data_IF_113385999250
#
_entry.id   IF_113385999250
#
_cell.length_a   1.000
_cell.length_b   1.000
_cell.length_c   1.000
_cell.angle_alpha   90.00
_cell.angle_beta   90.00
_cell.angle_gamma   90.00
#
_symmetry.space_group_name_H-M   'P 1'
#
loop_
_entity.id
_entity.type
_entity.pdbx_description
1 polymer ?
#
# COMPACT_ATOMS: atom_id res chain seq x y z
N UNK A 1 20.91 13.83 10.42
CA UNK A 1 21.36 12.78 11.94
C UNK A 1 19.63 12.94 12.42
N UNK A 2 19.09 13.50 12.85
CA UNK A 2 18.00 13.64 13.26
C UNK A 2 16.73 12.54 11.97
N UNK A 3 16.48 12.79 10.98
CA UNK A 3 15.62 12.38 10.17
C UNK A 3 15.96 10.52 10.20
N UNK A 4 17.22 10.48 10.40
CA UNK A 4 17.85 8.79 9.83
C UNK A 4 17.72 8.23 11.19
N UNK A 5 17.76 8.93 12.42
CA UNK A 5 17.84 8.25 14.11
C UNK A 5 15.83 8.02 14.18
N UNK A 6 15.18 8.87 13.85
CA UNK A 6 13.71 8.67 13.56
C UNK A 6 13.09 7.70 12.52
N UNK A 7 14.04 7.13 11.66
CA UNK A 7 13.34 5.95 11.11
C UNK A 7 14.41 4.84 11.18
N UNK A 8 15.52 4.58 12.05
CA UNK A 8 16.52 3.15 11.92
C UNK A 8 15.90 2.51 12.17
N UNK A 9 14.87 2.47 13.73
CA UNK A 9 14.09 1.52 14.69
C UNK A 9 13.28 0.48 13.70
N UNK A 10 12.85 1.39 12.31
CA UNK A 10 11.68 0.55 11.07
C UNK A 10 12.60 -0.05 10.21
N UNK A 11 13.78 0.18 10.12
CA UNK A 11 14.44 -0.32 9.04
C UNK A 11 15.47 -1.40 9.10
N UNK A 12 15.46 -1.41 10.60
CA UNK A 12 16.43 -2.36 11.30
C UNK A 12 16.00 -3.93 11.33
N UNK A 13 14.61 -4.11 11.40
CA UNK A 13 14.47 -5.58 10.87
C UNK A 13 14.57 -5.76 9.43
N UNK A 14 14.28 -4.82 8.89
CA UNK A 14 14.36 -5.06 7.23
C UNK A 14 15.91 -5.25 6.34
N UNK A 15 16.44 -5.32 7.48
CA UNK A 15 18.39 -5.44 6.86
C UNK A 15 18.27 -6.49 7.99
N UNK A 16 18.08 -6.87 8.97
CA UNK A 16 17.96 -8.38 9.46
C UNK A 16 17.59 -9.41 8.95
N UNK A 17 15.91 -9.16 8.31
CA UNK A 17 15.67 -10.01 7.39
C UNK A 17 16.32 -10.17 5.87
N UNK A 18 16.93 -9.45 5.57
CA UNK A 18 17.72 -9.03 4.31
C UNK A 18 19.12 -10.12 4.39
N UNK A 19 19.79 -9.51 5.49
CA UNK A 19 21.01 -10.83 6.01
C UNK A 19 20.33 -12.34 6.12
N UNK A 20 19.21 -12.62 6.99
CA UNK A 20 19.25 -14.12 7.55
C UNK A 20 18.56 -14.41 6.13
N UNK A 21 17.49 -14.10 5.25
CA UNK A 21 16.47 -14.49 4.06
C UNK A 21 17.07 -14.13 3.09
N UNK A 22 18.28 -13.26 2.99
CA UNK A 22 18.11 -12.81 1.06
C UNK A 22 17.35 -12.03 0.71
N UNK A 23 16.38 -11.73 1.26
CA UNK A 23 15.18 -10.86 0.94
C UNK A 23 15.79 -9.67 0.28
N UNK A 24 15.74 -9.45 -1.18
CA UNK A 24 16.20 -8.56 -1.76
C UNK A 24 15.33 -8.26 -3.07
N UNK A 25 14.87 -7.03 -3.76
CA UNK A 25 13.93 -7.48 -4.93
C UNK A 25 15.69 -7.39 -6.18
N UNK A 26 15.29 -7.63 -6.98
CA UNK A 26 16.23 -7.45 -8.08
C UNK A 26 15.56 -6.16 -9.28
N UNK A 27 16.65 -5.64 -9.98
CA UNK A 27 16.78 -4.58 -10.77
C UNK A 27 15.50 -5.04 -11.80
N UNK A 28 15.46 -6.23 -12.40
CA UNK A 28 14.65 -6.57 -13.18
C UNK A 28 13.43 -6.91 -12.81
N UNK A 29 13.31 -6.82 -11.16
CA UNK A 29 11.51 -6.55 -11.04
C UNK A 29 10.80 -5.29 -11.03
N UNK A 30 11.82 -4.72 -10.92
CA UNK A 30 11.49 -2.88 -11.06
C UNK A 30 11.73 -2.35 -11.76
N UNK A 31 12.17 -3.09 -13.21
CA UNK A 31 11.98 -2.46 -14.52
C UNK A 31 10.17 -2.51 -14.97
N UNK A 32 9.61 -3.84 -14.14
CA UNK A 32 8.01 -3.55 -14.46
C UNK A 32 7.32 -2.50 -13.89
N UNK A 33 7.75 -2.34 -12.78
CA UNK A 33 6.84 -0.85 -12.53
C UNK A 33 7.77 0.22 -12.39
N UNK A 34 8.55 0.46 -13.55
CA UNK A 34 8.83 1.85 -14.22
C UNK A 34 7.66 2.94 -14.93
N UNK A 35 8.21 3.90 -14.20
CA UNK A 35 7.08 4.95 -15.16
C UNK A 35 7.64 5.11 -16.42
N UNK A 36 7.12 4.99 -17.14
CA UNK A 36 6.98 5.86 -18.73
C UNK A 36 5.95 6.88 -18.77
N UNK A 37 6.22 7.88 -20.39
CA UNK A 37 5.55 9.43 -20.24
C UNK A 37 4.11 8.53 -20.00
N UNK A 38 3.62 7.73 -20.75
CA UNK A 38 1.94 7.65 -21.06
C UNK A 38 1.37 7.34 -19.24
N UNK A 39 2.81 6.99 -18.45
CA UNK A 39 2.00 6.95 -16.66
C UNK A 39 1.65 8.66 -16.24
N UNK A 40 2.96 9.78 -16.41
CA UNK A 40 2.57 11.21 -16.37
C UNK A 40 1.09 11.88 -17.55
N UNK A 41 0.64 10.83 -18.62
CA UNK A 41 -0.06 11.49 -18.77
C UNK A 41 -1.91 10.49 -18.45
N UNK A 42 -1.61 9.69 -17.69
CA UNK A 42 -2.81 8.56 -17.64
C UNK A 42 -3.60 9.49 -16.54
N UNK A 43 -4.78 9.37 -16.52
CA UNK A 43 -5.69 10.22 -16.24
C UNK A 43 -7.00 9.38 -15.19
N UNK A 44 -7.14 9.64 -13.96
CA UNK A 44 -8.25 9.01 -13.51
C UNK A 44 -9.30 9.64 -12.69
N UNK A 45 -9.35 11.34 -13.05
CA UNK A 45 -10.12 11.82 -12.69
C UNK A 45 -11.24 12.47 -13.90
N UNK A 46 -12.63 13.23 -13.73
CA UNK A 46 -13.47 12.93 -14.49
C UNK A 46 -13.15 14.36 -15.50
N UNK A 47 -12.41 15.22 -14.86
CA UNK A 47 -12.23 16.52 -15.94
C UNK A 47 -11.47 16.16 -17.02
N UNK A 48 -10.61 15.44 -17.03
CA UNK A 48 -9.55 15.48 -17.76
C UNK A 48 -9.44 13.42 -18.38
N UNK A 49 -10.14 12.69 -18.08
CA UNK A 49 -10.20 10.96 -18.75
C UNK A 49 -10.01 10.99 -20.24
N UNK A 50 -10.06 12.11 -20.70
CA UNK A 50 -9.55 11.89 -22.41
C UNK A 50 -8.17 11.90 -22.91
N UNK A 51 -7.86 12.16 -21.74
CA UNK A 51 -6.10 11.89 -22.00
C UNK A 51 -5.71 10.43 -21.93
N UNK A 52 -6.43 9.99 -21.50
CA UNK A 52 -6.28 8.02 -21.44
C UNK A 52 -6.62 7.86 -23.06
N UNK A 53 -7.75 8.39 -23.91
CA UNK A 53 -8.40 8.32 -25.29
C UNK A 53 -6.76 8.64 -26.03
N UNK A 54 -6.37 9.53 -25.83
CA UNK A 54 -5.31 10.42 -26.63
C UNK A 54 -3.81 9.44 -26.84
N UNK A 55 -3.80 9.30 -25.29
CA UNK A 55 -2.55 7.74 -25.27
C UNK A 55 -2.85 6.47 -25.71
N UNK A 56 -4.10 6.29 -26.39
CA UNK A 56 -4.27 4.95 -26.40
C UNK A 56 -3.60 4.33 -26.85
N UNK A 57 -2.81 4.72 -28.34
CA UNK A 57 -1.73 3.79 -28.68
C UNK A 57 -0.13 3.53 -28.48
N UNK A 58 -0.13 4.31 -27.61
CA UNK A 58 0.95 4.49 -26.47
C UNK A 58 1.19 3.14 -25.45
N UNK A 59 2.42 2.65 -25.61
CA UNK A 59 2.55 1.87 -24.36
C UNK A 59 2.20 2.03 -23.07
N UNK A 60 1.46 1.21 -22.46
CA UNK A 60 0.29 0.76 -21.34
C UNK A 60 0.96 1.84 -20.41
N UNK A 61 0.44 2.63 -19.52
CA UNK A 61 0.86 2.80 -18.22
C UNK A 61 0.87 2.29 -17.37
N UNK A 62 1.77 2.14 -16.55
CA UNK A 62 2.25 1.41 -15.20
C UNK A 62 1.19 1.84 -14.29
N UNK A 63 0.85 3.13 -13.98
CA UNK A 63 0.26 3.80 -12.98
C UNK A 63 -0.43 4.86 -13.43
N UNK A 64 -1.13 5.82 -12.65
CA UNK A 64 -1.67 7.09 -12.87
C UNK A 64 -1.29 8.10 -11.80
N UNK A 65 -0.31 8.66 -12.76
CA UNK A 65 0.19 9.77 -11.93
C UNK A 65 0.46 11.54 -12.79
N UNK A 66 -0.73 11.55 -13.30
CA UNK A 66 -0.94 12.81 -14.09
C UNK A 66 -1.33 13.86 -12.75
N UNK A 67 -0.85 15.23 -12.26
CA UNK A 67 -0.89 15.48 -11.56
C UNK A 67 -2.09 16.51 -11.36
N UNK A 68 -2.61 16.64 -12.40
CA UNK A 68 -3.68 17.77 -13.46
C UNK A 68 -3.37 18.96 -13.82
N UNK A 69 -4.35 19.29 -14.37
CA UNK A 69 -3.85 20.65 -15.67
C UNK A 69 -3.18 22.25 -14.83
N UNK A 70 -4.32 22.39 -13.48
CA UNK A 70 -4.05 23.55 -12.37
C UNK A 70 -2.71 23.32 -11.81
N UNK A 71 -2.59 21.94 -11.07
CA UNK A 71 -0.97 21.88 -10.57
C UNK A 71 0.19 22.24 -11.62
N UNK A 72 -0.17 22.06 -12.93
CA UNK A 72 1.08 22.19 -14.15
C UNK A 72 1.24 23.36 -14.40
N UNK A 73 0.27 23.96 -14.63
CA UNK A 73 0.09 25.49 -15.68
C UNK A 73 0.63 26.59 -14.02
N UNK A 74 0.09 26.25 -12.78
CA UNK A 74 1.11 27.14 -11.86
C UNK A 74 1.93 26.97 -11.35
N UNK A 75 2.00 25.70 -11.57
CA UNK A 75 3.92 25.36 -11.25
C UNK A 75 4.71 25.46 -12.58
N UNK A 76 4.15 25.49 -13.60
CA UNK A 76 5.32 26.33 -14.94
C UNK A 76 5.36 27.95 -14.43
N UNK A 77 3.95 28.60 -13.74
CA UNK A 77 4.24 30.27 -13.49
C UNK A 77 5.45 30.06 -12.49
N UNK A 78 4.63 29.27 -10.93
CA UNK A 78 6.06 29.45 -9.90
C UNK A 78 7.61 29.49 -10.43
N UNK A 79 7.47 28.74 -11.48
CA UNK A 79 9.36 28.05 -11.97
C UNK A 79 9.79 29.18 -12.76
N UNK A 80 8.96 29.55 -13.62
CA UNK A 80 9.34 31.40 -14.60
C UNK A 80 9.42 32.28 -13.58
N UNK A 81 8.57 32.65 -12.55
CA UNK A 81 8.61 33.45 -11.69
C UNK A 81 9.96 33.40 -11.36
N UNK A 82 10.04 32.65 -10.26
CA UNK A 82 11.50 32.35 -9.65
C UNK A 82 12.65 32.18 -10.57
N UNK A 83 12.71 32.32 -11.42
CA UNK A 83 13.99 31.88 -12.66
C UNK A 83 14.14 33.44 -13.05
N UNK A 84 13.38 34.46 -13.55
CA UNK A 84 13.26 35.64 -14.27
C UNK A 84 13.65 36.42 -13.43
N UNK A 85 14.62 37.41 -14.12
CA UNK A 85 15.50 38.69 -13.56
C UNK A 85 14.66 39.11 -12.52
N UNK A 86 13.27 39.64 -12.87
CA UNK A 86 12.34 40.42 -12.08
C UNK A 86 11.97 39.77 -10.69
N UNK A 87 11.83 38.33 -10.83
CA UNK A 87 11.09 37.78 -10.18
C UNK A 87 12.00 37.59 -9.08
N UNK A 88 13.33 36.98 -9.75
CA UNK A 88 14.17 36.29 -8.43
C UNK A 88 14.63 37.82 -7.91
N UNK A 89 14.98 38.78 -7.68
CA UNK A 89 15.42 40.27 -7.28
C UNK A 89 14.21 40.39 -6.07
N UNK A 90 12.96 40.26 -6.59
CA UNK A 90 11.99 40.64 -5.63
C UNK A 90 12.05 39.18 -4.91
N UNK A 91 11.88 38.21 -4.66
CA UNK A 91 11.49 37.08 -4.05
C UNK A 91 12.93 36.21 -3.71
N UNK A 92 14.05 36.65 -3.27
CA UNK A 92 15.00 35.16 -3.14
C UNK A 92 14.87 34.63 -2.20
N UNK A 93 13.87 33.97 -1.26
CA UNK A 93 13.83 32.86 -0.75
C UNK A 93 12.59 32.15 -1.69
N UNK A 94 12.12 32.39 -2.54
CA UNK A 94 11.45 31.68 -3.48
C UNK A 94 12.36 31.08 -4.50
N UNK A 95 13.48 31.76 -4.68
CA UNK A 95 14.02 30.75 -5.59
C UNK A 95 14.26 29.67 -4.76
N UNK A 96 14.94 29.92 -3.96
CA UNK A 96 15.71 28.71 -3.29
C UNK A 96 14.67 27.92 -2.71
N UNK A 97 13.42 28.10 -2.29
CA UNK A 97 12.54 26.88 -2.61
C UNK A 97 12.37 26.78 -3.95
N UNK A 98 12.06 26.90 -5.12
CA UNK A 98 12.29 26.50 -6.25
C UNK A 98 13.59 25.79 -7.00
N UNK A 99 14.51 26.20 -6.03
CA UNK A 99 15.73 25.51 -6.46
C UNK A 99 16.05 23.53 -6.16
N UNK A 100 15.18 23.86 -4.94
CA UNK A 100 15.12 22.84 -3.93
C UNK A 100 13.97 22.01 -4.16
N UNK A 101 12.97 22.44 -4.33
CA UNK A 101 12.03 21.28 -5.08
C UNK A 101 11.94 21.16 -6.63
N UNK A 102 12.21 22.25 -7.52
CA UNK A 102 12.60 21.65 -8.90
C UNK A 102 13.75 20.73 -8.83
N UNK A 103 15.01 20.63 -8.00
CA UNK A 103 15.90 19.57 -8.39
C UNK A 103 15.82 18.87 -7.83
N UNK A 104 14.78 18.90 -6.54
CA UNK A 104 14.24 17.17 -6.19
C UNK A 104 13.30 16.60 -7.08
N UNK A 105 12.05 17.56 -7.55
CA UNK A 105 11.43 17.49 -8.27
C UNK A 105 11.94 16.45 -9.74
N UNK A 106 12.65 17.09 -10.08
CA UNK A 106 13.96 16.59 -11.32
C UNK A 106 14.31 15.21 -11.26
N UNK A 107 14.88 15.22 -9.96
CA UNK A 107 15.59 13.70 -9.55
C UNK A 107 14.20 12.83 -9.19
N UNK A 108 13.33 13.05 -8.82
CA UNK A 108 12.23 11.82 -7.95
C UNK A 108 11.93 11.60 -10.10
N UNK A 109 11.71 12.18 -10.65
CA UNK A 109 11.08 12.43 -12.13
C UNK A 109 11.92 11.45 -12.94
N UNK A 110 13.40 11.66 -12.82
CA UNK A 110 14.44 10.83 -13.85
C UNK A 110 14.42 9.29 -12.72
N UNK A 111 14.22 9.51 -11.54
CA UNK A 111 14.00 8.14 -11.05
C UNK A 111 13.09 7.13 -11.24
N UNK A 112 11.63 7.98 -11.26
CA UNK A 112 10.33 6.87 -11.78
C UNK A 112 10.73 6.32 -12.74
N UNK A 113 11.45 6.49 -14.02
CA UNK A 113 11.53 5.91 -15.15
C UNK A 113 12.13 4.60 -14.67
N UNK A 114 12.71 4.42 -13.64
CA UNK A 114 13.50 3.28 -13.05
C UNK A 114 14.56 2.81 -13.49
N UNK A 115 15.33 1.46 -13.57
CA UNK A 115 16.36 1.31 -14.16
C UNK A 115 17.41 1.94 -15.44
N UNK A 116 16.29 1.82 -16.38
CA UNK A 116 16.35 1.79 -17.67
C UNK A 116 17.03 3.52 -17.72
N UNK A 117 16.52 4.29 -16.91
CA UNK A 117 17.26 5.78 -16.95
C UNK A 117 18.25 5.90 -16.19
N UNK A 118 18.76 4.89 -15.46
CA UNK A 118 20.47 5.15 -15.00
C UNK A 118 20.32 5.85 -13.31
N UNK A 119 19.66 6.45 -13.32
CA UNK A 119 19.88 7.70 -11.94
C UNK A 119 18.76 5.72 -10.74
N UNK A 120 17.97 5.35 -10.86
CA UNK A 120 17.21 4.36 -10.42
C UNK A 120 18.58 3.41 -9.58
N UNK A 121 19.03 3.01 -10.80
CA UNK A 121 20.20 1.93 -10.83
C UNK A 121 21.53 2.81 -9.74
N UNK A 122 22.06 3.39 -9.50
CA UNK A 122 23.00 4.04 -9.07
C UNK A 122 22.16 4.22 -7.25
N UNK A 123 21.25 4.69 -7.64
CA UNK A 123 20.62 4.41 -5.99
C UNK A 123 20.21 3.40 -5.27
N UNK A 124 19.67 2.15 -5.84
CA UNK A 124 19.72 0.97 -5.76
C UNK A 124 20.88 0.23 -6.02
N UNK A 125 22.54 0.53 -5.96
CA UNK A 125 23.59 0.14 -5.97
C UNK A 125 24.12 0.79 -4.66
N UNK A 126 23.64 2.48 -4.65
CA UNK A 126 24.85 2.97 -3.57
C UNK A 126 23.90 3.03 -1.89
N UNK A 127 22.37 2.73 -1.96
CA UNK A 127 21.70 2.91 -0.66
C UNK A 127 20.85 1.50 -0.31
N UNK A 128 21.33 0.58 0.59
CA UNK A 128 20.62 -0.65 0.98
C UNK A 128 19.26 -0.29 0.77
N UNK A 129 18.47 0.76 1.07
CA UNK A 129 16.84 0.93 1.27
C UNK A 129 16.11 0.59 -0.41
N UNK A 130 17.05 0.99 -1.12
CA UNK A 130 16.41 0.81 -2.51
C UNK A 130 16.20 -0.92 -3.00
N UNK A 131 17.16 -1.76 -2.48
CA UNK A 131 16.98 -2.88 -2.68
C UNK A 131 15.75 -3.69 -2.12
N UNK A 132 14.71 -3.05 -1.14
CA UNK A 132 13.75 -2.90 -0.96
C UNK A 132 12.17 -2.75 -1.68
N UNK A 133 12.90 -1.54 -2.64
CA UNK A 133 11.74 -1.22 -3.35
C UNK A 133 11.39 -1.69 -4.70
N UNK A 134 10.44 -2.25 -5.03
CA UNK A 134 9.95 -2.90 -6.58
C UNK A 134 9.35 -1.70 -7.14
N UNK A 135 8.99 -0.84 -6.85
CA UNK A 135 7.97 0.41 -8.08
C UNK A 135 8.81 1.65 -7.60
N UNK A 136 9.80 1.86 -8.66
CA UNK A 136 10.56 2.95 -8.63
C UNK A 136 9.34 3.96 -9.11
N UNK A 137 8.15 3.58 -9.95
CA UNK A 137 6.87 4.74 -10.41
C UNK A 137 6.37 5.83 -8.95
N UNK A 138 6.66 4.77 -7.87
CA UNK A 138 6.05 5.61 -6.60
C UNK A 138 6.65 6.94 -6.26
N UNK A 139 8.16 6.68 -6.68
CA UNK A 139 8.84 7.82 -6.32
C UNK A 139 8.40 9.38 -6.91
N UNK A 140 7.48 9.11 -8.02
CA UNK A 140 6.61 10.03 -8.87
C UNK A 140 5.70 10.87 -8.13
N UNK A 141 5.48 9.97 -6.35
CA UNK A 141 4.54 11.41 -5.35
C UNK A 141 5.39 12.22 -5.46
N UNK A 142 6.97 12.38 -5.15
CA UNK A 142 7.47 13.14 -4.69
C UNK A 142 7.54 14.52 -6.05
N UNK A 143 7.36 14.27 -7.25
CA UNK A 143 7.24 14.84 -8.32
C UNK A 143 5.83 15.99 -8.38
N UNK A 144 4.55 15.42 -7.50
CA UNK A 144 3.34 15.52 -7.43
C UNK A 144 3.67 16.76 -6.40
N UNK A 145 4.48 16.32 -5.37
CA UNK A 145 4.60 17.22 -4.09
C UNK A 145 5.62 18.54 -4.57
N UNK A 146 6.48 18.55 -5.16
CA UNK A 146 7.34 19.45 -4.84
C UNK A 146 6.23 20.18 -6.45
N UNK A 147 5.68 19.96 -7.02
CA UNK A 147 5.46 20.24 -8.16
C UNK A 147 3.90 21.62 -7.98
N UNK A 148 2.99 20.86 -6.29
CA UNK A 148 2.10 21.34 -5.43
C UNK A 148 2.70 22.67 -4.92
N UNK A 149 4.38 22.01 -4.24
CA UNK A 149 4.61 23.38 -3.43
C UNK A 149 5.09 24.65 -4.60
N UNK A 150 5.60 24.36 -6.25
CA UNK A 150 5.75 25.40 -6.82
C UNK A 150 5.02 26.25 -7.36
N UNK A 151 3.43 25.24 -7.61
CA UNK A 151 2.24 25.70 -7.94
C UNK A 151 1.96 26.83 -6.93
N UNK A 152 1.89 26.28 -5.47
CA UNK A 152 1.31 27.44 -4.70
C UNK A 152 2.00 28.78 -4.77
N UNK A 153 3.80 29.14 -5.01
CA UNK A 153 4.46 29.68 -5.35
C UNK A 153 3.94 30.82 -6.49
N UNK A 154 3.20 30.46 -7.57
CA UNK A 154 2.56 30.99 -8.42
C UNK A 154 1.37 30.95 -8.41
N UNK A 155 0.61 30.79 -7.42
CA UNK A 155 -0.75 31.24 -7.47
C UNK A 155 -0.57 32.11 -6.44
N UNK A 156 0.46 32.08 -5.17
CA UNK A 156 0.65 33.76 -4.37
C UNK A 156 0.66 35.16 -4.63
N UNK A 157 1.12 34.45 -6.31
CA UNK A 157 1.70 36.02 -6.85
C UNK A 157 0.22 36.46 -7.24
N UNK A 158 -0.95 35.94 -7.56
CA UNK A 158 -1.93 36.49 -7.60
C UNK A 158 -2.66 36.91 -6.68
N UNK A 159 -2.66 36.60 -5.28
CA UNK A 159 -2.71 36.87 -4.39
C UNK A 159 -1.67 38.80 -3.95
N UNK A 160 -0.55 38.33 -4.15
CA UNK A 160 0.11 39.59 -3.86
C UNK A 160 -0.53 40.81 -5.42
N UNK A 161 -0.11 40.60 -6.02
CA UNK A 161 -0.92 41.57 -7.35
C UNK A 161 -2.21 42.37 -7.48
N UNK A 162 -2.69 41.45 -7.07
CA UNK A 162 -4.88 41.63 -7.40
C UNK A 162 -5.35 41.92 -5.53
N UNK A 163 -4.09 41.67 -4.79
CA UNK A 163 -4.83 42.18 -3.35
C UNK A 163 -6.16 41.46 -3.12
N UNK A 164 -6.78 41.91 -2.47
CA UNK A 164 -8.23 41.30 -2.23
C UNK A 164 -9.08 40.38 -3.22
N UNK A 165 -8.69 40.35 -4.56
CA UNK A 165 -8.99 39.93 -5.41
C UNK A 165 -8.60 38.71 -5.90
N UNK A 166 -7.53 39.23 -6.08
CA UNK A 166 -6.62 38.21 -6.04
C UNK A 166 -6.35 36.72 -4.57
N UNK A 167 -7.00 36.88 -3.53
CA UNK A 167 -7.70 36.42 -2.63
C UNK A 167 -8.25 35.31 -3.15
N UNK A 168 -9.52 35.99 -3.31
CA UNK A 168 -11.01 35.26 -4.05
C UNK A 168 -10.70 34.56 -5.26
N UNK A 169 -9.24 34.51 -6.29
CA UNK A 169 -8.94 34.38 -7.25
C UNK A 169 -8.11 33.04 -6.82
N UNK A 170 -7.08 32.99 -5.84
CA UNK A 170 -6.75 31.97 -5.61
C UNK A 170 -7.74 30.90 -5.05
N UNK A 171 -8.52 31.35 -4.33
CA UNK A 171 -9.60 30.24 -3.63
C UNK A 171 -10.61 29.52 -4.67
N UNK A 172 -10.87 30.08 -5.51
CA UNK A 172 -11.32 29.84 -6.72
C UNK A 172 -10.60 28.47 -7.75
N UNK A 173 -9.13 28.92 -7.94
CA UNK A 173 -8.80 28.08 -8.55
C UNK A 173 -7.95 26.86 -7.73
N UNK A 174 -8.38 27.03 -6.37
CA UNK A 174 -8.13 25.63 -5.72
C UNK A 174 -9.35 25.23 -5.56
N UNK A 175 -10.28 25.49 -5.88
CA UNK A 175 -11.70 25.04 -5.68
C UNK A 175 -12.07 24.20 -6.52
N UNK A 176 -11.20 24.87 -7.95
CA UNK A 176 -11.13 24.28 -9.19
C UNK A 176 -10.45 23.19 -9.58
N UNK A 177 -9.31 23.59 -8.77
CA UNK A 177 -8.33 22.22 -8.65
C UNK A 177 -8.52 20.84 -8.33
N UNK A 178 -9.09 21.32 -7.10
CA UNK A 178 -9.88 20.19 -6.12
C UNK A 178 -11.13 19.60 -7.04
N UNK A 179 -11.72 19.84 -7.64
CA UNK A 179 -12.87 19.60 -8.64
C UNK A 179 -12.59 18.88 -9.81
N UNK A 180 -11.24 19.27 -10.37
CA UNK A 180 -10.75 19.03 -11.34
C UNK A 180 -10.25 17.51 -11.13
N UNK A 181 -9.18 17.18 -10.26
CA UNK A 181 -9.02 15.97 -9.46
C UNK A 181 -9.71 15.46 -9.17
N UNK A 182 -11.75 15.62 -9.08
CA UNK A 182 -12.25 14.76 -8.68
C UNK A 182 -12.40 13.43 -9.50
N UNK A 183 -12.19 12.33 -8.77
CA UNK A 183 -12.32 10.93 -9.21
C UNK A 183 -13.51 9.77 -8.41
N UNK A 184 -13.82 8.86 -9.28
CA UNK A 184 -14.49 8.42 -8.55
C UNK A 184 -13.92 7.26 -7.70
N UNK A 185 -14.24 7.54 -6.44
CA UNK A 185 -13.92 6.60 -4.75
C UNK A 185 -14.76 5.81 -4.87
N UNK A 186 -14.76 4.53 -5.11
CA UNK A 186 -15.54 3.18 -4.67
C UNK A 186 -15.79 3.50 -3.25
N UNK A 187 -16.92 3.89 -2.60
CA UNK A 187 -16.90 3.53 -0.93
C UNK A 187 -17.44 2.16 -0.75
N UNK A 188 -16.66 1.67 -0.48
CA UNK A 188 -17.05 0.20 -0.07
C UNK A 188 -17.27 0.43 1.17
N UNK A 189 -18.36 -0.33 2.13
CA UNK A 189 -19.16 -0.68 3.47
C UNK A 189 -17.86 -1.59 3.91
N UNK A 190 -17.67 -0.68 5.49
CA UNK A 190 -17.21 -1.63 6.42
C UNK A 190 -17.16 -2.32 6.83
N UNK A 191 -16.04 -3.73 6.64
CA UNK A 191 -16.04 -5.10 7.25
C UNK A 191 -17.01 -5.10 8.47
N UNK A 192 -17.62 -6.34 8.75
CA UNK A 192 -18.46 -6.14 9.79
C UNK A 192 -17.49 -7.27 10.28
N UNK A 193 -17.15 -6.95 11.95
CA UNK A 193 -16.20 -7.91 12.62
C UNK A 193 -17.07 -8.69 13.35
N UNK A 194 -17.14 -10.24 12.96
CA UNK A 194 -17.94 -11.10 13.73
C UNK A 194 -17.98 -11.10 15.10
N UNK A 195 -18.94 -11.45 15.50
CA UNK A 195 -19.02 -11.34 17.49
C UNK A 195 -17.77 -12.29 18.43
N UNK A 196 -18.32 -13.55 17.66
CA UNK A 196 -16.97 -14.29 18.28
C UNK A 196 -15.53 -13.77 18.79
N UNK A 197 -15.00 -12.73 17.78
CA UNK A 197 -13.76 -12.05 18.09
C UNK A 197 -14.06 -11.17 19.52
N UNK A 198 -15.17 -10.57 20.30
CA UNK A 198 -15.30 -10.37 21.59
C UNK A 198 -14.75 -11.20 22.72
N UNK A 199 -15.37 -12.79 22.55
CA UNK A 199 -14.83 -13.37 23.56
C UNK A 199 -12.57 -13.86 22.93
N UNK A 200 -12.40 -13.50 22.23
CA UNK A 200 -11.15 -14.32 21.59
C UNK A 200 -10.51 -13.01 22.23
N UNK A 201 -10.74 -11.82 22.18
CA UNK A 201 -10.26 -10.59 22.47
C UNK A 201 -9.47 -10.69 24.47
N UNK A 202 -9.92 -11.63 25.39
CA UNK A 202 -10.13 -12.00 26.33
C UNK A 202 -9.20 -12.94 26.66
N UNK A 203 -8.74 -14.12 25.64
CA UNK A 203 -8.17 -14.75 25.48
C UNK A 203 -6.54 -14.75 25.86
N UNK A 204 -6.06 -15.99 26.57
CA UNK A 204 -4.31 -15.66 26.75
C UNK A 204 -3.79 -15.29 25.23
N UNK A 205 -2.69 -14.77 25.45
CA UNK A 205 -2.03 -14.64 24.37
C UNK A 205 -1.38 -16.03 23.77
N UNK A 206 -1.80 -16.65 23.36
CA UNK A 206 -1.67 -17.87 21.62
C UNK A 206 -1.46 -17.71 20.11
N UNK A 207 -0.73 -18.91 19.52
CA UNK A 207 -0.99 -18.75 18.13
C UNK A 207 -2.29 -19.04 17.75
N UNK A 208 -2.89 -18.29 17.20
CA UNK A 208 -4.39 -18.49 16.72
C UNK A 208 -4.37 -19.05 14.95
N UNK A 209 -5.21 -19.55 14.25
CA UNK A 209 -5.45 -19.86 12.82
C UNK A 209 -6.82 -19.98 12.43
N UNK A 210 -6.52 -19.16 11.31
CA UNK A 210 -8.14 -18.93 11.07
C UNK A 210 -8.89 -19.45 9.82
N UNK A 211 -9.63 -19.94 9.54
CA UNK A 211 -10.25 -20.86 8.13
C UNK A 211 -11.30 -20.44 7.77
N UNK A 212 -11.61 -20.01 6.22
CA UNK A 212 -11.09 -20.61 5.57
C UNK A 212 -9.76 -20.16 4.97
N UNK A 213 -8.66 -21.23 5.37
CA UNK A 213 -6.86 -20.91 5.10
C UNK A 213 -7.11 -20.85 3.45
N UNK A 214 -6.47 -19.54 3.17
CA UNK A 214 -6.32 -19.72 1.64
C UNK A 214 -4.79 -20.00 0.90
N UNK A 215 -5.34 -21.31 0.70
CA UNK A 215 -4.09 -21.92 0.14
C UNK A 215 -3.27 -21.11 -1.17
N UNK A 216 -4.23 -21.10 -1.73
CA UNK A 216 -3.77 -20.39 -3.31
C UNK A 216 -3.19 -19.24 -3.83
N UNK A 217 -2.06 -18.96 -4.59
CA UNK A 217 -0.95 -17.64 -4.38
C UNK A 217 -2.50 -16.71 -4.91
N UNK A 218 -3.29 -17.16 -5.85
CA UNK A 218 -4.37 -15.75 -5.77
C UNK A 218 -4.75 -14.97 -4.67
N UNK A 219 -5.54 -16.24 -3.70
CA UNK A 219 -5.99 -15.65 -2.97
C UNK A 219 -5.20 -15.25 -1.78
N UNK A 220 -4.25 -15.43 -1.45
CA UNK A 220 -2.83 -14.81 -0.40
C UNK A 220 -3.43 -13.55 -0.22
N UNK A 221 -3.85 -12.73 -0.95
CA UNK A 221 -4.72 -11.03 -0.92
C UNK A 221 -5.49 -11.36 0.57
N UNK A 222 -6.68 -12.37 0.42
CA UNK A 222 -7.90 -12.64 1.27
C UNK A 222 -7.29 -12.61 2.74
N UNK A 223 -6.24 -13.35 3.11
CA UNK A 223 -6.11 -13.12 4.11
C UNK A 223 -5.71 -11.90 5.03
N UNK A 224 -5.67 -10.60 4.28
CA UNK A 224 -5.57 -9.43 4.63
C UNK A 224 -6.97 -8.67 5.42
N UNK A 225 -8.18 -9.70 4.83
CA UNK A 225 -9.67 -9.50 6.05
C UNK A 225 -9.06 -9.95 7.52
N UNK A 226 -8.50 -11.15 7.52
CA UNK A 226 -8.03 -11.60 8.93
C UNK A 226 -6.74 -10.97 9.60
N UNK A 227 -5.62 -10.34 9.01
CA UNK A 227 -5.21 -8.95 9.10
C UNK A 227 -5.89 -7.90 10.05
N UNK A 228 -7.34 -7.25 9.44
CA UNK A 228 -7.82 -6.50 10.33
C UNK A 228 -8.88 -6.57 11.18
N UNK A 229 -9.25 -8.32 11.32
CA UNK A 229 -10.05 -8.79 11.96
C UNK A 229 -9.29 -8.77 14.25
N UNK A 230 -7.67 -9.27 13.69
CA UNK A 230 -6.64 -9.07 14.39
C UNK A 230 -6.55 -7.69 15.40
N UNK A 231 -6.98 -6.66 15.02
CA UNK A 231 -6.73 -5.29 15.37
C UNK A 231 -8.03 -5.30 16.31
N UNK A 232 -8.67 -6.30 16.81
CA UNK A 232 -9.58 -6.52 17.68
C UNK A 232 -9.12 -7.09 18.88
N UNK A 233 -8.08 -7.99 18.93
CA UNK A 233 -7.70 -9.15 19.61
C UNK A 233 -6.18 -9.19 20.13
N UNK A 234 -5.52 -8.86 18.86
CA UNK A 234 -4.29 -8.85 18.91
C UNK A 234 -3.16 -10.34 19.13
N UNK A 235 -3.92 -11.29 19.28
CA UNK A 235 -3.21 -12.55 19.38
C UNK A 235 -2.65 -12.76 18.20
N UNK A 236 -0.74 -13.72 18.65
CA UNK A 236 -0.47 -14.01 17.33
C UNK A 236 -0.81 -14.52 16.35
N UNK A 237 -0.82 -14.54 14.80
CA UNK A 237 -1.93 -15.75 13.88
C UNK A 237 -0.95 -15.97 12.54
N UNK A 238 -1.09 -17.24 12.68
CA UNK A 238 -0.63 -17.77 11.23
C UNK A 238 -1.07 -17.37 10.09
N UNK A 239 -2.19 -16.91 10.11
CA UNK A 239 -2.53 -16.08 8.77
C UNK A 239 -1.80 -14.63 8.85
N UNK A 240 -2.05 -14.37 7.37
CA UNK A 240 -0.90 -13.12 7.20
C UNK A 240 -0.60 -12.61 5.77
N UNK A 241 -0.30 -11.43 4.96
CA UNK A 241 -0.17 -11.25 4.10
C UNK A 241 0.70 -10.16 3.71
N UNK A 242 1.92 -10.25 3.12
CA UNK A 242 3.05 -9.81 3.21
C UNK A 242 3.50 -9.88 1.66
N UNK A 243 4.47 -8.61 1.49
CA UNK A 243 5.50 -8.68 -0.15
C UNK A 243 6.32 -9.45 0.08
N UNK A 244 6.97 -10.24 1.74
CA UNK A 244 7.37 -11.28 1.48
C UNK A 244 6.97 -12.95 2.30
N UNK A 245 6.79 -13.38 1.67
CA UNK A 245 6.40 -15.19 1.75
C UNK A 245 7.37 -15.97 1.88
N UNK A 246 7.25 -16.17 3.64
CA UNK A 246 8.74 -17.46 3.87
C UNK A 246 7.95 -18.85 3.28
N UNK A 247 9.07 -19.78 2.89
CA UNK A 247 8.59 -20.49 2.20
C UNK A 247 8.24 -21.54 3.11
N UNK A 248 8.11 -21.55 3.97
CA UNK A 248 7.29 -22.43 5.18
C UNK A 248 5.94 -21.72 5.08
N UNK A 249 5.90 -20.75 4.79
CA UNK A 249 3.93 -20.33 5.02
C UNK A 249 3.78 -21.21 3.44
N UNK A 250 4.04 -20.53 2.47
CA UNK A 250 4.09 -21.44 1.52
C UNK A 250 3.31 -22.91 0.91
N UNK A 251 4.35 -23.27 1.53
CA UNK A 251 4.06 -24.82 1.88
C UNK A 251 2.74 -25.22 2.82
N UNK A 252 2.87 -24.42 3.69
CA UNK A 252 1.68 -24.74 5.00
C UNK A 252 0.64 -24.04 4.78
N UNK A 253 0.37 -23.40 3.75
CA UNK A 253 -0.76 -22.74 3.21
C UNK A 253 -1.67 -23.59 2.41
N UNK A 254 -0.88 -24.70 1.88
CA UNK A 254 -1.10 -25.90 0.82
C UNK A 254 -2.04 -26.53 1.86
N UNK A 255 -1.65 -27.00 3.13
CA UNK A 255 -2.25 -27.57 3.51
C UNK A 255 -2.86 -27.56 4.34
N UNK A 256 -3.29 -26.03 4.92
CA UNK A 256 -4.17 -25.46 5.55
C UNK A 256 -5.11 -25.07 4.92
N UNK A 257 -5.02 -25.37 3.60
CA UNK A 257 -6.20 -24.84 2.95
C UNK A 257 -7.55 -26.35 2.38
N UNK A 258 -6.55 -27.46 3.21
CA UNK A 258 -7.43 -29.02 2.96
C UNK A 258 -7.92 -29.08 4.28
N UNK A 259 -7.85 -27.94 5.03
CA UNK A 259 -9.09 -27.99 6.44
C UNK A 259 -10.39 -28.38 6.66
N UNK A 260 -11.01 -29.08 7.27
CA UNK A 260 -9.82 -30.11 8.30
C UNK A 260 -9.44 -31.15 8.09
N UNK A 261 -8.15 -31.94 8.61
CA UNK A 261 -7.78 -33.34 8.06
C UNK A 261 -6.33 -33.14 9.14
N UNK A 262 -5.71 -34.95 8.98
CA UNK A 262 -4.77 -34.79 10.36
C UNK A 262 -3.71 -33.81 10.13
N UNK A 263 -3.36 -33.95 8.47
CA UNK A 263 -2.05 -33.46 7.79
C UNK A 263 -2.36 -32.01 8.48
N UNK A 264 -3.67 -31.16 8.05
CA UNK A 264 -4.25 -29.56 8.80
C UNK A 264 -3.56 -29.54 10.51
N UNK A 265 -4.08 -30.52 11.18
CA UNK A 265 -3.68 -30.22 12.74
C UNK A 265 -2.31 -30.64 13.26
N UNK A 266 -1.65 -31.68 12.30
CA UNK A 266 0.14 -31.85 12.17
C UNK A 266 0.76 -29.96 12.06
N UNK A 267 0.24 -30.04 10.58
CA UNK A 267 1.40 -28.36 10.70
C UNK A 267 0.62 -27.72 11.70
N UNK A 268 -1.09 -27.38 12.28
CA UNK A 268 -1.43 -26.56 13.53
C UNK A 268 -0.59 -27.07 15.19
N UNK A 269 -0.30 -28.54 14.74
CA UNK A 269 0.52 -28.58 16.34
C UNK A 269 2.18 -27.92 15.95
N UNK A 270 2.84 -28.17 14.79
CA UNK A 270 4.41 -27.55 14.49
C UNK A 270 4.12 -26.44 15.06
N UNK A 271 3.30 -25.65 14.39
CA UNK A 271 3.31 -24.55 14.90
C UNK A 271 2.35 -23.88 16.16
N UNK A 272 2.22 -24.46 16.82
CA UNK A 272 2.15 -24.33 18.32
C UNK A 272 0.33 -23.68 18.63
N UNK A 273 -0.41 -23.58 17.64
CA UNK A 273 -1.71 -23.34 17.29
C UNK A 273 -2.68 -23.70 18.60
N UNK A 274 -2.94 -22.70 19.26
CA UNK A 274 -3.98 -23.18 20.66
C UNK A 274 -5.85 -22.33 20.05
N UNK A 275 -5.65 -21.45 18.96
CA UNK A 275 -6.92 -21.19 19.16
C UNK A 275 -7.30 -21.07 17.14
N UNK A 276 -8.72 -21.90 17.25
CA UNK A 276 -9.25 -22.15 15.63
C UNK A 276 -10.09 -21.14 15.24
N UNK A 277 -10.22 -20.37 14.67
CA UNK A 277 -11.35 -19.87 14.29
C UNK A 277 -11.84 -20.32 12.79
N UNK A 278 -13.15 -20.67 12.59
CA UNK A 278 -13.53 -21.14 11.22
C UNK A 278 -15.33 -19.81 11.58
N UNK A 279 -14.88 -19.68 9.72
CA UNK A 279 -16.08 -18.37 9.32
C UNK A 279 -16.52 -19.00 8.58
N UNK A 280 -17.56 -19.62 8.97
CA UNK A 280 -18.58 -20.48 8.32
C UNK A 280 -19.30 -19.55 6.84
N UNK A 281 -19.30 -18.22 7.18
CA UNK A 281 -20.04 -17.32 6.08
C UNK A 281 -19.33 -17.26 4.99
N UNK A 282 -18.09 -17.58 5.61
CA UNK A 282 -16.67 -17.54 3.85
C UNK A 282 -16.35 -18.76 3.33
N UNK A 283 -16.67 -19.72 3.77
CA UNK A 283 -16.88 -20.91 3.29
C UNK A 283 -18.50 -21.37 1.77
N UNK A 284 -19.16 -20.20 2.61
CA UNK A 284 -20.58 -20.63 1.38
C UNK A 284 -21.11 -21.84 1.56
N UNK A 285 -21.54 -22.08 0.24
CA UNK A 285 -22.07 -23.47 0.21
C UNK A 285 -21.47 -25.14 1.01
N UNK A 286 -20.30 -24.61 0.91
CA UNK A 286 -19.16 -25.89 1.67
C UNK A 286 -19.40 -25.67 2.96
N UNK A 287 -20.25 -24.70 3.83
CA UNK A 287 -19.74 -25.09 4.74
C UNK A 287 -20.06 -26.42 5.35
N UNK A 288 -21.48 -26.53 5.12
CA UNK A 288 -22.03 -27.95 5.89
C UNK A 288 -21.13 -29.07 5.70
N UNK A 289 -20.41 -29.25 4.43
CA UNK A 289 -19.10 -30.21 4.38
C UNK A 289 -18.01 -30.21 5.24
N UNK A 290 -17.80 -28.79 5.22
CA UNK A 290 -16.77 -28.56 6.41
C UNK A 290 -16.82 -29.16 8.25
N UNK A 291 -18.41 -28.25 8.38
CA UNK A 291 -19.08 -28.93 9.49
C UNK A 291 -19.37 -30.21 10.11
N UNK A 292 -19.45 -31.03 8.86
CA UNK A 292 -18.95 -32.71 8.78
C UNK A 292 -18.31 -33.12 8.80
N UNK A 293 -17.00 -32.74 7.91
CA UNK A 293 -15.56 -32.95 7.97
C UNK A 293 -14.75 -33.37 9.54
N UNK A 294 -15.56 -31.80 10.50
CA UNK A 294 -15.09 -31.48 11.45
C UNK A 294 -15.07 -32.74 12.35
N UNK A 295 -16.32 -33.25 12.37
CA UNK A 295 -16.97 -34.08 13.65
C UNK A 295 -15.85 -34.92 13.98
N UNK A 296 -14.96 -35.72 13.57
CA UNK A 296 -14.21 -36.49 13.65
C UNK A 296 -12.89 -35.71 14.51
N UNK A 297 -12.66 -34.74 14.46
CA UNK A 297 -11.95 -33.59 15.38
C UNK A 297 -12.29 -33.64 16.65
N UNK A 298 -13.81 -33.41 17.02
CA UNK A 298 -14.53 -32.36 17.83
C UNK A 298 -13.94 -33.06 19.24
N UNK A 299 -13.31 -34.26 19.57
CA UNK A 299 -12.93 -34.63 20.83
C UNK A 299 -11.66 -33.99 21.09
N UNK A 300 -10.91 -33.14 20.25
CA UNK A 300 -9.76 -32.07 20.26
C UNK A 300 -10.21 -30.89 20.40
N UNK A 301 -11.17 -30.51 20.29
CA UNK A 301 -11.92 -29.02 20.29
C UNK A 301 -12.82 -28.80 21.15
N UNK A 302 -12.29 -27.85 21.81
CA UNK A 302 -13.06 -27.19 22.86
C UNK A 302 -13.82 -25.88 22.54
N UNK A 303 -15.15 -25.52 22.54
CA UNK A 303 -15.55 -24.63 21.97
C UNK A 303 -15.91 -23.54 22.55
N UNK A 304 -15.42 -22.14 22.55
CA UNK A 304 -15.39 -20.89 23.54
C UNK A 304 -16.42 -19.78 22.89
N UNK A 305 -16.76 -19.50 21.65
CA UNK A 305 -17.84 -18.92 20.68
C UNK A 305 -18.31 -19.45 19.85
N UNK A 306 -19.86 -19.67 19.44
CA UNK A 306 -20.24 -20.05 18.69
C UNK A 306 -21.55 -19.00 18.12
N UNK A 307 -21.46 -18.78 16.53
CA UNK A 307 -22.51 -17.88 15.97
C UNK A 307 -22.89 -18.56 14.47
N UNK A 308 -24.02 -18.16 14.10
CA UNK A 308 -24.21 -18.45 12.35
C UNK A 308 -22.92 -17.83 11.93
N UNK A 309 -22.01 -17.33 11.98
CA UNK A 309 -21.18 -17.06 10.87
C UNK A 309 -19.84 -17.53 11.14
N UNK A 310 -19.47 -17.57 12.50
CA UNK A 310 -17.99 -18.40 13.24
C UNK A 310 -18.51 -18.86 14.44
N UNK A 311 -17.51 -19.83 14.38
CA UNK A 311 -16.70 -20.38 15.54
C UNK A 311 -15.38 -20.45 16.10
N UNK A 312 -15.69 -20.08 17.13
CA UNK A 312 -14.33 -20.16 18.27
C UNK A 312 -14.11 -21.58 19.17
N UNK A 313 -12.50 -22.18 18.56
CA UNK A 313 -12.35 -23.33 19.50
C UNK A 313 -11.09 -23.26 20.21
N UNK A 314 -10.80 -23.57 21.22
CA UNK A 314 -9.43 -23.98 21.81
C UNK A 314 -9.15 -25.15 21.55
N UNK A 315 -7.68 -25.75 20.93
CA UNK A 315 -7.30 -27.26 20.85
C UNK A 315 -6.71 -27.36 21.74
N UNK A 316 -7.61 -28.63 22.74
CA UNK A 316 -7.60 -29.30 24.07
C UNK A 316 -6.35 -30.22 23.83
N UNK A 317 -6.12 -30.98 22.45
CA UNK A 317 -4.97 -31.91 22.13
C UNK A 317 -5.17 -31.95 20.41
N UNK A 318 -4.01 -32.55 20.12
CA UNK A 318 -4.08 -32.97 18.37
C UNK A 318 -4.16 -34.48 18.29
N UNK A 319 -4.75 -35.06 17.28
CA UNK A 319 -5.08 -36.02 16.28
C UNK A 319 -3.72 -36.27 16.17
#
# INVERSE_FOLDING_TARGET
FVSIAGVAPFLLPYYELRQEQGFARSLDDSIRYSANLSSYLASSAYAHRWLVQWIADWPRWTEVMFPGLLPIVFGAAGLVLAVTPRGSKAMPREREIVLLYGSLGILALWSSFGPAAGLYTLLYDTLPVFSFLRAPTRIAIVVVLCLGVIAALGMRRLVVVMGSRGRLAALAVSVAALAELATRMPWERAVVVPDGYSVVRNLRKAPMAEFPFYGGRSAWHLHTQYMLFSTTHWLPMMNGYSDHTPQQFRQDALVLDGFPSHDSFAVLQKARVRYIAIHWDMFGPRAEEIRTRLQPFSEHLRPLATDERMSVFEIVSFP
#
